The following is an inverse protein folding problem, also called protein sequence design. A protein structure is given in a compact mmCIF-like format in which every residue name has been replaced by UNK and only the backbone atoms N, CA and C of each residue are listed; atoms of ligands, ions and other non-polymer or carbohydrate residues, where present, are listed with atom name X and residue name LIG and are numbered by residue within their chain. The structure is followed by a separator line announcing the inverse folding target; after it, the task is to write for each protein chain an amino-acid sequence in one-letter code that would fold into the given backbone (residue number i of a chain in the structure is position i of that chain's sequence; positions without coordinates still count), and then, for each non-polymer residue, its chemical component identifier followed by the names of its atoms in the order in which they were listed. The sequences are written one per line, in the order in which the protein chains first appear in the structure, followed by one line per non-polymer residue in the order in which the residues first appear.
data_IF_495418211393
#
_entry.id   IF_495418211393
#
_cell.length_a   1.000
_cell.length_b   1.000
_cell.length_c   1.000
_cell.angle_alpha   90.00
_cell.angle_beta   90.00
_cell.angle_gamma   90.00
#
_symmetry.space_group_name_H-M   'P 1'
#
loop_
_entity.id
_entity.type
_entity.pdbx_description
1 polymer ?
#
# COMPACT_ATOMS: atom_id res chain seq x y z
N UNK A 1 9.66 26.12 19.55
CA UNK A 1 10.91 26.14 18.29
C UNK A 1 12.06 24.90 17.80
N UNK A 2 12.04 24.62 16.98
CA UNK A 2 11.00 23.88 15.63
C UNK A 2 11.87 23.11 15.50
N UNK A 3 11.18 21.51 15.53
CA UNK A 3 11.65 19.98 15.51
C UNK A 3 10.86 19.87 14.03
N UNK A 4 10.15 20.53 13.11
CA UNK A 4 10.06 20.43 11.58
C UNK A 4 11.36 19.57 11.06
N UNK A 5 12.02 18.45 11.48
CA UNK A 5 12.19 17.28 10.56
C UNK A 5 11.62 17.47 9.39
N UNK A 6 12.08 17.64 8.25
CA UNK A 6 12.38 17.84 7.10
C UNK A 6 11.53 16.00 7.12
N UNK A 7 10.22 15.39 6.99
CA UNK A 7 9.59 14.49 6.62
C UNK A 7 9.64 14.35 5.46
N UNK A 8 10.88 13.23 5.23
CA UNK A 8 11.17 13.15 3.91
C UNK A 8 9.84 12.32 3.13
N UNK A 9 9.62 13.64 1.95
CA UNK A 9 8.94 13.34 1.41
C UNK A 9 8.72 12.54 0.38
N UNK A 10 9.56 10.97 0.64
CA UNK A 10 9.57 10.10 -0.17
C UNK A 10 7.83 9.72 0.04
N UNK A 11 7.51 9.76 -1.27
CA UNK A 11 5.71 8.71 -1.55
C UNK A 11 5.69 7.26 -1.03
N UNK A 12 5.54 6.78 0.11
CA UNK A 12 5.35 5.58 0.74
C UNK A 12 4.79 4.63 -0.45
N UNK A 13 5.58 3.64 -0.70
CA UNK A 13 4.86 2.65 -1.58
C UNK A 13 4.37 1.13 -0.82
N UNK A 14 3.31 0.75 -0.63
CA UNK A 14 3.05 -0.61 -0.04
C UNK A 14 2.97 -1.10 -1.11
N UNK A 15 3.60 -2.63 -0.40
CA UNK A 15 3.85 -3.46 -1.26
C UNK A 15 2.93 -4.81 -0.26
N UNK A 16 2.46 -5.80 -0.97
CA UNK A 16 0.95 -7.09 -0.25
C UNK A 16 1.94 -8.49 -0.37
N UNK A 17 1.97 -9.71 0.25
CA UNK A 17 2.31 -11.02 -0.25
C UNK A 17 1.76 -11.24 -0.93
N UNK A 18 1.74 -11.72 -1.91
CA UNK A 18 1.01 -12.23 -2.92
C UNK A 18 0.62 -14.08 -1.78
N UNK A 19 -0.82 -14.31 -2.87
CA UNK A 19 -0.72 -16.23 -2.48
C UNK A 19 0.61 -17.11 -2.72
N UNK A 20 0.81 -16.30 -3.85
CA UNK A 20 2.24 -17.34 -4.43
C UNK A 20 3.29 -16.93 -3.14
N UNK A 21 2.87 -16.07 -2.41
CA UNK A 21 4.60 -15.86 -1.51
C UNK A 21 5.67 -14.57 -1.64
N UNK A 22 5.18 -14.20 -2.90
CA UNK A 22 6.16 -13.33 -3.52
C UNK A 22 5.19 -11.63 -3.16
N UNK A 23 6.22 -10.62 -3.08
CA UNK A 23 5.80 -9.28 -2.35
C UNK A 23 5.61 -8.37 -3.90
N UNK A 24 4.05 -8.36 -3.97
CA UNK A 24 3.75 -7.20 -5.21
C UNK A 24 3.45 -5.77 -4.78
N UNK A 25 3.78 -4.88 -5.46
CA UNK A 25 3.24 -4.02 -5.25
C UNK A 25 1.63 -3.11 -5.12
N UNK A 26 1.06 -2.50 -4.10
CA UNK A 26 -0.31 -2.33 -4.49
C UNK A 26 -0.58 -1.31 -5.56
N UNK A 27 -1.49 -1.27 -5.93
CA UNK A 27 -1.70 -0.61 -7.28
C UNK A 27 -2.96 0.21 -6.92
N UNK A 28 -3.95 -0.40 -5.92
CA UNK A 28 -4.84 0.30 -5.17
C UNK A 28 -6.08 -0.44 -5.24
N UNK A 29 -7.31 -0.12 -4.96
CA UNK A 29 -8.52 -1.14 -4.78
C UNK A 29 -9.00 -1.53 -5.97
N UNK A 30 -9.18 -2.87 -6.18
CA UNK A 30 -9.75 -3.60 -7.47
C UNK A 30 -11.00 -3.73 -7.59
N UNK A 31 -11.80 -3.52 -8.81
CA UNK A 31 -13.40 -3.92 -8.76
C UNK A 31 -14.32 -4.58 -8.50
N UNK A 32 -13.42 -5.45 -7.83
CA UNK A 32 -13.83 -6.90 -7.14
C UNK A 32 -13.98 -6.37 -5.32
N UNK A 33 -12.81 -5.06 -5.50
CA UNK A 33 -13.17 -5.06 -4.02
C UNK A 33 -11.86 -5.61 -3.26
N UNK A 34 -10.98 -6.65 -4.01
CA UNK A 34 -9.68 -6.88 -3.05
C UNK A 34 -8.56 -5.87 -3.70
N UNK A 35 -7.49 -5.82 -3.16
CA UNK A 35 -6.45 -5.29 -3.32
C UNK A 35 -5.65 -5.27 -5.17
N UNK A 36 -6.18 -3.97 -5.97
CA UNK A 36 -4.77 -4.34 -7.22
C UNK A 36 -3.87 -4.26 -6.62
N UNK A 37 -3.34 -5.66 -6.97
CA UNK A 37 -1.41 -5.98 -7.08
C UNK A 37 -0.76 -6.13 -8.11
N UNK A 38 0.45 -4.89 -8.29
CA UNK A 38 1.12 -5.25 -10.25
C UNK A 38 2.59 -5.67 -9.51
N UNK A 39 3.45 -6.03 -10.07
CA UNK A 39 5.08 -6.63 -9.87
C UNK A 39 5.57 -5.11 -9.43
N UNK A 40 6.36 -5.12 -8.62
CA UNK A 40 7.06 -4.05 -7.92
C UNK A 40 8.46 -3.22 -8.78
N UNK A 41 7.43 -3.74 -10.51
CA UNK A 41 9.01 -3.38 -11.30
C UNK A 41 8.85 -1.64 -11.48
N UNK A 42 9.67 -1.19 -12.24
CA UNK A 42 9.94 0.60 -12.59
C UNK A 42 8.80 0.53 -13.84
N UNK A 43 8.30 -0.46 -14.28
CA UNK A 43 7.36 -0.55 -15.40
C UNK A 43 5.81 -0.08 -14.54
N UNK A 44 5.65 -0.23 -13.96
CA UNK A 44 4.50 -0.57 -12.72
C UNK A 44 4.83 0.61 -11.88
N UNK A 45 5.87 1.44 -11.58
CA UNK A 45 5.99 2.47 -11.11
C UNK A 45 4.65 3.66 -10.98
N UNK A 46 4.29 3.99 -12.12
CA UNK A 46 3.68 4.94 -12.07
C UNK A 46 2.14 3.94 -11.95
N UNK A 47 1.69 3.05 -11.92
CA UNK A 47 0.68 2.52 -11.42
C UNK A 47 0.56 2.37 -9.72
N UNK A 48 2.28 2.45 -8.66
CA UNK A 48 1.50 2.19 -7.20
C UNK A 48 0.96 2.98 -6.86
N UNK A 49 0.37 2.65 -5.97
CA UNK A 49 -0.37 3.33 -4.74
C UNK A 49 0.56 4.02 -3.94
N UNK A 50 1.08 5.56 -3.90
CA UNK A 50 1.76 6.08 -3.49
C UNK A 50 0.73 7.09 -2.22
N UNK A 51 1.25 6.70 -1.07
CA UNK A 51 0.48 7.09 -0.20
C UNK A 51 0.99 8.32 0.93
N UNK A 52 0.49 9.48 0.48
CA UNK A 52 1.31 10.44 1.05
C UNK A 52 0.97 10.60 2.25
N UNK A 53 1.98 10.98 3.47
CA UNK A 53 2.15 10.43 4.66
C UNK A 53 1.32 11.32 5.60
N UNK A 54 1.18 12.34 4.75
CA UNK A 54 0.55 13.81 5.54
C UNK A 54 -1.10 13.84 5.53
N UNK A 55 -1.92 12.69 4.87
CA UNK A 55 -3.38 12.40 4.41
C UNK A 55 -3.86 11.08 5.08
N UNK A 56 -4.98 10.97 5.67
CA UNK A 56 -5.82 9.57 5.86
C UNK A 56 -5.51 8.92 4.71
N UNK A 57 -5.23 9.08 3.61
CA UNK A 57 -5.35 8.06 2.44
C UNK A 57 -5.12 6.67 3.43
N UNK A 58 -3.78 6.48 3.90
CA UNK A 58 -3.32 4.93 4.27
C UNK A 58 -4.17 4.43 5.44
N UNK A 59 -4.87 5.29 6.43
CA UNK A 59 -5.70 4.81 6.99
C UNK A 59 -7.44 4.50 6.79
N UNK A 60 -7.77 5.22 5.43
CA UNK A 60 -9.27 4.70 4.46
C UNK A 60 -8.54 3.72 4.15
N UNK A 61 -7.46 3.00 3.07
CA UNK A 61 -7.19 1.88 2.76
C UNK A 61 -6.77 0.88 3.84
N UNK A 62 -6.41 1.08 4.88
CA UNK A 62 -6.30 -0.23 5.70
C UNK A 62 -8.09 -0.93 6.66
N UNK A 63 -8.94 0.84 6.58
CA UNK A 63 -10.21 0.19 7.13
C UNK A 63 -10.63 -0.54 5.88
N UNK A 64 -10.74 -0.08 4.84
CA UNK A 64 -11.55 -0.64 3.71
C UNK A 64 -11.20 -2.06 3.45
N UNK A 65 -9.69 -2.31 3.65
CA UNK A 65 -9.16 -3.51 3.42
C UNK A 65 -9.38 -4.67 4.46
N UNK A 66 -9.42 -4.04 5.51
CA UNK A 66 -9.72 -4.64 7.35
C UNK A 66 -11.43 -5.10 6.79
N UNK A 67 -12.10 -4.53 6.70
CA UNK A 67 -13.35 -4.51 6.19
C UNK A 67 -13.94 -5.82 5.47
N UNK A 68 -13.41 -5.80 4.22
CA UNK A 68 -13.07 -6.73 2.81
C UNK A 68 -12.31 -8.25 3.28
N UNK A 69 -11.41 -8.12 4.04
CA UNK A 69 -10.30 -9.35 4.42
C UNK A 69 -10.53 -10.13 5.80
N UNK A 70 -12.12 -10.11 5.75
CA UNK A 70 -12.36 -10.45 7.21
C UNK A 70 -11.96 -12.50 7.37
N UNK A 71 -11.67 -12.76 5.82
CA UNK A 71 -10.94 -13.89 6.28
C UNK A 71 -9.44 -13.64 5.28
N UNK A 72 -8.17 -13.00 6.51
CA UNK A 72 -6.93 -12.98 5.96
C UNK A 72 -6.23 -14.41 6.15
N UNK A 73 -6.12 -15.26 5.07
CA UNK A 73 -5.32 -16.34 4.57
C UNK A 73 -3.88 -15.69 4.36
N UNK A 74 -3.27 -15.05 5.46
CA UNK A 74 -1.69 -15.09 5.63
C UNK A 74 -1.06 -13.84 4.32
N UNK A 75 -1.80 -12.67 3.87
CA UNK A 75 -1.67 -11.46 3.04
C UNK A 75 -0.88 -10.32 4.59
N UNK A 76 0.55 -10.15 4.43
CA UNK A 76 1.28 -9.14 4.70
C UNK A 76 1.19 -8.17 3.77
N UNK A 77 0.90 -6.86 4.66
CA UNK A 77 1.12 -5.68 3.96
C UNK A 77 2.38 -4.88 4.30
N UNK A 78 3.41 -4.62 3.92
CA UNK A 78 4.55 -3.85 3.73
C UNK A 78 4.90 -2.61 3.33
N UNK A 79 5.24 -1.12 4.41
CA UNK A 79 5.21 0.22 3.84
C UNK A 79 6.95 -0.07 3.86
N UNK A 80 7.33 0.53 2.93
CA UNK A 80 8.76 1.08 2.50
C UNK A 80 9.13 2.25 2.41
N UNK A 81 9.85 3.08 2.70
CA UNK A 81 9.87 4.27 2.95
C UNK A 81 11.30 4.82 1.94
#
# INVERSE_FOLDING_TARGET
MEENKLKDETPKVLLAQGEDGKMKAIAGEGADGKLKTVDPTKENADSFLKIDTRNNALENFFKKFSEQFKNPSHTGIYAVS
#
